data_IF_419653380205
#
_entry.id   IF_419653380205
#
_cell.length_a   1.000
_cell.length_b   1.000
_cell.length_c   1.000
_cell.angle_alpha   90.00
_cell.angle_beta   90.00
_cell.angle_gamma   90.00
#
_symmetry.space_group_name_H-M   'P 1'
#
loop_
_entity.id
_entity.type
_entity.pdbx_description
1 polymer ?
#
# COMPACT_ATOMS: atom_id res chain seq x y z
N UNK A 1 21.54 8.20 18.07
CA UNK A 1 21.08 6.90 18.04
C UNK A 1 22.02 5.62 18.52
N UNK A 2 21.89 4.59 18.83
CA UNK A 2 22.71 3.93 18.54
C UNK A 2 22.86 3.12 17.19
N UNK A 3 23.52 2.14 17.06
CA UNK A 3 23.27 1.13 15.97
C UNK A 3 22.59 -0.28 16.43
N UNK A 4 22.13 -0.37 17.73
CA UNK A 4 21.75 -1.40 18.12
C UNK A 4 19.87 -0.80 17.94
N UNK A 5 19.44 0.39 18.80
CA UNK A 5 18.67 1.17 18.19
C UNK A 5 17.90 0.84 17.12
N UNK A 6 18.80 1.40 15.89
CA UNK A 6 18.69 1.38 14.52
C UNK A 6 17.92 -0.02 14.31
N UNK A 7 18.90 -1.03 14.59
CA UNK A 7 17.95 -2.22 14.41
C UNK A 7 16.79 -2.68 14.57
N UNK A 8 16.73 -2.23 16.07
CA UNK A 8 15.68 -2.72 16.36
C UNK A 8 14.50 -1.95 15.87
N UNK A 9 14.65 -0.74 15.62
CA UNK A 9 13.93 0.03 14.72
C UNK A 9 13.42 -0.65 13.56
N UNK A 10 14.33 -1.00 12.61
CA UNK A 10 14.40 -1.80 11.68
C UNK A 10 13.51 -3.22 11.60
N UNK A 11 13.51 -3.87 12.55
CA UNK A 11 12.97 -5.14 12.66
C UNK A 11 11.41 -4.82 13.46
N UNK A 12 11.32 -3.52 13.58
CA UNK A 12 9.73 -3.87 14.41
C UNK A 12 9.09 -2.68 13.54
N UNK A 13 9.58 -2.64 12.46
CA UNK A 13 9.12 -1.71 11.36
C UNK A 13 8.79 -2.18 9.62
N UNK A 14 10.02 -2.86 9.42
CA UNK A 14 10.12 -3.41 8.26
C UNK A 14 9.18 -4.13 7.42
N UNK A 15 9.21 -5.02 8.48
CA UNK A 15 7.79 -5.58 7.39
C UNK A 15 6.48 -5.17 7.33
N UNK A 16 6.22 -4.80 8.63
CA UNK A 16 4.93 -3.77 8.38
C UNK A 16 4.89 -2.86 6.99
N UNK A 17 6.03 -2.03 7.13
CA UNK A 17 5.99 -1.11 5.95
C UNK A 17 5.96 -1.80 4.56
N UNK A 18 6.85 -2.48 4.43
CA UNK A 18 6.85 -3.82 3.34
C UNK A 18 5.75 -3.97 2.78
N UNK A 19 4.86 -4.30 3.65
CA UNK A 19 3.06 -4.77 2.90
C UNK A 19 2.79 -3.97 2.58
N UNK A 20 2.77 -2.74 3.82
CA UNK A 20 1.90 -1.58 3.35
C UNK A 20 2.30 -1.04 1.55
N UNK A 21 3.97 -1.29 1.49
CA UNK A 21 3.90 -0.76 0.10
C UNK A 21 3.57 -1.87 -1.01
N UNK A 22 3.79 -3.06 -0.51
CA UNK A 22 3.56 -4.08 -1.43
C UNK A 22 2.12 -4.20 -2.28
N UNK A 23 1.44 -3.72 -1.20
CA UNK A 23 -0.43 -3.75 -1.80
C UNK A 23 -0.27 -2.60 -2.65
N UNK A 24 0.51 -1.81 -2.37
CA UNK A 24 0.26 -0.68 -3.45
C UNK A 24 0.61 -0.69 -4.61
N UNK A 25 2.09 -0.85 -4.60
CA UNK A 25 3.00 -1.20 -5.78
C UNK A 25 3.15 -2.55 -6.88
N UNK A 26 2.29 -3.69 -5.67
CA UNK A 26 2.65 -5.27 -6.46
C UNK A 26 4.17 -5.25 -6.67
N UNK A 27 4.60 -4.85 -6.52
CA UNK A 27 6.58 -5.15 -7.16
C UNK A 27 7.11 -5.47 -6.10
N UNK A 28 7.76 -6.69 -5.46
CA UNK A 28 8.04 -7.10 -4.22
C UNK A 28 9.23 -5.64 -4.10
N UNK A 29 10.57 -6.13 -5.09
CA UNK A 29 11.91 -5.37 -5.15
C UNK A 29 11.32 -4.21 -4.68
N UNK A 30 10.47 -3.28 -5.22
CA UNK A 30 10.30 -1.65 -5.08
C UNK A 30 9.64 -1.82 -4.04
N UNK A 31 8.96 -2.64 -3.51
CA UNK A 31 8.06 -2.53 -2.15
C UNK A 31 9.45 -2.51 -1.09
N UNK A 32 10.03 -3.07 -1.43
CA UNK A 32 11.34 -3.12 -0.25
C UNK A 32 12.08 -2.27 -0.45
N UNK A 33 12.84 -1.30 -1.56
CA UNK A 33 13.53 0.02 -1.75
C UNK A 33 12.27 1.17 -0.89
N UNK A 34 11.42 1.45 -1.11
CA UNK A 34 10.34 1.82 -0.41
C UNK A 34 10.17 1.94 1.09
N UNK A 35 9.87 0.72 1.52
CA UNK A 35 10.34 0.49 2.86
C UNK A 35 11.49 0.71 3.62
N UNK A 36 12.95 0.64 2.69
CA UNK A 36 13.99 0.79 3.84
C UNK A 36 14.26 2.27 3.41
N UNK A 37 13.78 3.53 2.40
CA UNK A 37 13.93 4.62 2.25
C UNK A 37 12.86 5.18 2.97
N UNK A 38 11.76 4.70 3.86
CA UNK A 38 11.12 5.30 4.53
C UNK A 38 11.85 5.50 5.94
N UNK A 39 12.56 4.17 6.44
CA UNK A 39 12.65 3.86 7.53
C UNK A 39 14.23 4.71 7.23
N UNK A 40 15.30 4.88 6.58
CA UNK A 40 15.92 5.94 6.73
C UNK A 40 15.89 7.08 6.51
N UNK A 41 14.76 7.59 6.30
CA UNK A 41 14.34 9.31 5.86
C UNK A 41 14.09 9.39 7.90
N UNK A 42 13.33 8.40 8.20
CA UNK A 42 13.04 8.15 9.73
C UNK A 42 14.03 8.39 10.79
N UNK A 43 15.35 7.63 10.39
CA UNK A 43 16.75 6.96 11.08
C UNK A 43 17.14 8.42 11.16
N UNK A 44 17.60 9.21 9.42
CA UNK A 44 17.88 10.78 9.81
C UNK A 44 17.36 12.30 10.37
N UNK A 45 15.94 11.94 10.49
CA UNK A 45 14.92 12.79 11.35
C UNK A 45 15.55 12.78 12.94
N UNK A 46 16.03 11.55 13.26
CA UNK A 46 16.78 11.75 14.77
C UNK A 46 18.47 12.07 14.80
N UNK A 47 18.79 12.30 13.86
CA UNK A 47 20.18 13.06 13.36
C UNK A 47 20.33 14.03 13.32
N UNK A 48 19.10 15.19 12.93
CA UNK A 48 18.94 16.77 12.57
C UNK A 48 20.13 17.79 13.77
N UNK A 49 20.23 19.02 13.42
CA UNK A 49 21.16 19.76 14.06
C UNK A 49 20.33 20.46 15.73
N UNK A 50 19.40 20.00 16.01
CA UNK A 50 18.42 20.62 16.66
C UNK A 50 17.73 19.32 17.39
N UNK A 51 18.99 18.43 17.60
CA UNK A 51 18.50 17.17 18.67
C UNK A 51 17.18 16.77 18.98
N UNK A 52 16.40 16.53 17.86
CA UNK A 52 15.28 16.22 18.10
C UNK A 52 14.96 14.80 18.38
N UNK A 53 15.78 13.98 19.43
CA UNK A 53 15.69 12.44 19.40
C UNK A 53 14.80 11.78 19.52
N UNK A 54 13.52 12.06 19.07
CA UNK A 54 12.71 11.22 18.90
C UNK A 54 12.40 10.63 17.41
N UNK A 55 11.76 9.47 17.48
CA UNK A 55 12.14 8.59 16.77
C UNK A 55 10.81 9.10 16.05
N UNK A 56 9.89 9.22 14.85
CA UNK A 56 8.77 9.31 13.74
C UNK A 56 7.42 8.46 14.27
N UNK A 57 6.57 8.91 14.71
CA UNK A 57 5.33 7.80 15.09
C UNK A 57 4.88 6.88 13.84
N UNK A 58 4.51 5.93 14.27
CA UNK A 58 3.85 4.82 13.36
C UNK A 58 3.12 5.51 12.31
N UNK A 59 2.26 6.68 12.68
CA UNK A 59 1.70 7.29 11.49
C UNK A 59 2.23 8.39 10.61
N UNK A 60 3.26 8.67 11.13
CA UNK A 60 3.98 8.87 9.67
C UNK A 60 4.48 8.33 9.13
N UNK A 61 5.43 6.97 9.94
CA UNK A 61 5.52 6.35 8.88
C UNK A 61 5.18 5.98 7.96
N UNK A 62 3.20 5.05 8.49
CA UNK A 62 2.63 4.97 6.91
C UNK A 62 2.51 5.92 6.32
N UNK A 63 2.12 7.19 6.52
CA UNK A 63 1.85 8.20 5.84
C UNK A 63 3.23 8.46 4.54
N UNK A 64 4.03 8.47 5.08
CA UNK A 64 5.17 8.91 4.02
C UNK A 64 5.48 7.09 3.35
N UNK A 65 5.26 6.49 3.98
CA UNK A 65 5.54 4.53 3.09
C UNK A 65 4.10 4.91 1.99
N UNK A 66 3.32 5.19 2.27
CA UNK A 66 2.19 5.56 0.98
C UNK A 66 2.50 6.61 0.27
N UNK A 67 2.89 7.44 0.49
CA UNK A 67 3.03 8.56 -0.09
C UNK A 67 3.85 8.25 -1.29
N UNK A 68 5.05 7.56 -0.56
CA UNK A 68 5.96 6.88 -1.44
C UNK A 68 5.60 6.02 -2.67
N UNK A 69 4.63 5.09 -2.55
CA UNK A 69 4.63 4.20 -2.56
C UNK A 69 3.70 4.67 -3.94
N UNK A 70 2.52 5.62 -3.74
CA UNK A 70 1.57 6.09 -5.00
C UNK A 70 2.58 7.08 -5.48
N UNK A 71 3.48 7.74 -5.56
CA UNK A 71 4.78 8.40 -6.05
C UNK A 71 4.86 7.38 -7.43
N UNK A 72 5.50 6.07 -6.84
CA UNK A 72 6.75 5.31 -7.25
C UNK A 72 5.32 4.69 -8.38
N UNK A 73 4.51 4.16 -8.37
CA UNK A 73 3.01 3.98 -9.22
C UNK A 73 2.33 4.77 -10.41
N UNK A 74 2.51 6.19 -9.90
CA UNK A 74 2.23 7.13 -10.76
C UNK A 74 3.71 7.58 -11.71
N UNK A 75 4.69 7.17 -11.32
CA UNK A 75 5.81 6.70 -12.08
C UNK A 75 5.76 5.78 -12.95
N UNK A 76 5.52 4.64 -12.71
CA UNK A 76 5.42 4.16 -13.76
C UNK A 76 4.50 3.48 -14.61
N UNK A 77 3.23 4.36 -14.04
CA UNK A 77 2.37 4.47 -15.27
C UNK A 77 2.34 5.73 -16.17
N UNK A 78 3.48 6.39 -15.71
CA UNK A 78 3.98 7.38 -16.79
C UNK A 78 4.44 6.87 -17.92
N UNK A 79 5.77 5.94 -17.54
CA UNK A 79 6.98 5.44 -18.05
C UNK A 79 5.98 4.50 -19.16
N UNK A 80 5.10 3.68 -18.66
CA UNK A 80 4.32 2.46 -19.65
C UNK A 80 3.39 3.91 -20.91
N UNK A 81 3.03 4.61 -20.26
CA UNK A 81 2.18 5.25 -21.43
C UNK A 81 3.03 5.93 -22.02
N UNK A 82 4.53 6.50 -21.78
CA UNK A 82 5.58 6.72 -23.32
C UNK A 82 6.00 5.65 -23.39
N UNK A 83 6.19 4.58 -23.21
CA UNK A 83 6.03 3.40 -23.58
C UNK A 83 5.43 2.70 -24.29
N UNK A 84 4.26 2.12 -24.31
CA UNK A 84 2.54 2.15 -25.10
C UNK A 84 2.73 2.21 -26.43
N UNK A 85 3.09 3.77 -26.87
CA UNK A 85 4.03 4.37 -28.19
C UNK A 85 4.68 3.59 -29.12
N UNK A 86 4.89 2.43 -28.50
CA UNK A 86 5.93 1.71 -29.21
C UNK A 86 5.99 -0.21 -28.55
N UNK A 87 5.09 -0.24 -28.14
CA UNK A 87 4.62 -1.78 -27.94
C UNK A 87 3.01 -2.53 -26.68
N UNK A 88 2.61 -3.19 -27.47
CA UNK A 88 1.64 -3.44 -26.82
C UNK A 88 1.55 -4.83 -25.89
N UNK A 89 0.91 -4.84 -24.76
CA UNK A 89 0.62 -6.20 -24.22
C UNK A 89 2.06 -6.64 -23.07
N UNK A 90 1.56 -6.51 -21.64
CA UNK A 90 2.74 -7.41 -20.94
C UNK A 90 1.51 -7.03 -19.38
N UNK A 91 0.38 -7.53 -19.09
CA UNK A 91 -0.24 -7.34 -18.11
C UNK A 91 0.63 -8.04 -16.28
N UNK A 92 1.17 -7.08 -15.98
CA UNK A 92 2.11 -7.85 -14.53
C UNK A 92 1.65 -9.28 -13.81
N UNK A 93 2.32 -9.80 -14.08
CA UNK A 93 1.89 -11.29 -13.33
C UNK A 93 1.69 -11.02 -11.72
N UNK A 94 0.05 -11.32 -11.17
CA UNK A 94 0.21 -11.17 -9.75
C UNK A 94 0.90 -12.40 -8.43
N UNK A 95 1.79 -11.76 -7.52
CA UNK A 95 2.29 -12.65 -6.82
C UNK A 95 1.42 -12.30 -5.50
N UNK A 96 0.97 -13.87 -5.74
CA UNK A 96 0.05 -14.13 -4.60
C UNK A 96 0.62 -14.71 -3.07
N UNK A 97 1.06 -14.29 -2.09
CA UNK A 97 1.86 -14.75 -0.60
C UNK A 97 1.28 -15.92 -0.73
N UNK A 98 1.72 -17.17 -0.90
CA UNK A 98 1.64 -18.78 -0.64
C UNK A 98 0.88 -18.72 0.50
N UNK A 99 -0.12 -19.43 0.95
CA UNK A 99 -0.43 -19.36 2.36
C UNK A 99 -0.49 -20.95 2.52
N UNK A 100 -0.14 -20.56 4.19
CA UNK A 100 0.32 -21.99 4.93
C UNK A 100 -1.04 -21.65 6.04
N UNK A 101 -1.83 -23.29 5.90
CA UNK A 101 -3.01 -23.12 7.33
C UNK A 101 -3.33 -21.85 7.99
N UNK A 102 -4.80 -21.50 7.35
CA UNK A 102 -5.01 -20.33 8.09
C UNK A 102 -6.58 -21.36 9.12
N UNK A 103 -7.15 -20.71 9.90
CA UNK A 103 -8.09 -20.83 10.72
C UNK A 103 -9.13 -20.42 9.91
N UNK A 104 -10.67 -21.00 9.67
CA UNK A 104 -11.76 -20.69 9.22
C UNK A 104 -12.43 -19.08 9.16
N UNK A 105 -12.13 -18.48 10.22
CA UNK A 105 -11.95 -16.74 10.41
C UNK A 105 -11.29 -15.98 9.75
N UNK A 106 -10.02 -16.35 9.46
CA UNK A 106 -9.10 -16.11 8.48
C UNK A 106 -8.87 -16.03 7.13
N UNK A 107 -9.72 -17.16 6.87
CA UNK A 107 -10.19 -17.56 5.37
C UNK A 107 -11.47 -16.98 4.65
N UNK A 108 -12.17 -15.59 5.25
CA UNK A 108 -13.10 -14.89 5.18
C UNK A 108 -12.21 -13.64 5.31
N UNK A 109 -11.02 -13.23 5.87
CA UNK A 109 -10.50 -11.63 5.97
C UNK A 109 -9.82 -12.22 4.06
N UNK A 110 -9.27 -13.25 4.21
CA UNK A 110 -8.17 -13.74 3.25
C UNK A 110 -8.84 -13.59 1.80
N UNK A 111 -10.17 -13.67 1.80
CA UNK A 111 -10.98 -13.87 0.73
C UNK A 111 -11.48 -12.33 0.00
N UNK A 112 -11.58 -11.60 1.34
CA UNK A 112 -11.79 -10.27 0.88
C UNK A 112 -10.77 -9.43 0.06
N UNK A 113 -9.43 -9.92 0.80
CA UNK A 113 -8.18 -8.97 0.52
C UNK A 113 -7.79 -9.41 -0.96
N UNK A 114 -8.05 -11.18 -0.88
CA UNK A 114 -7.59 -11.57 -2.74
C UNK A 114 -8.67 -10.86 -3.86
N UNK A 115 -10.32 -10.47 -3.19
CA UNK A 115 -11.04 -10.01 -4.11
C UNK A 115 -11.12 -8.67 -4.50
N UNK A 116 -10.10 -7.58 -2.89
CA UNK A 116 -9.79 -6.17 -3.84
C UNK A 116 -8.20 -6.24 -4.63
N UNK A 117 -7.53 -7.15 -4.27
CA UNK A 117 -6.22 -7.02 -5.46
C UNK A 117 -6.56 -7.72 -6.38
N UNK A 118 -7.87 -8.30 -6.69
CA UNK A 118 -8.59 -8.01 -8.19
C UNK A 118 -9.53 -7.29 -9.21
N UNK A 119 -9.36 -6.47 -8.01
CA UNK A 119 -9.80 -4.75 -8.33
C UNK A 119 -8.92 -4.33 -9.43
N UNK A 120 -9.16 -3.47 -10.47
CA UNK A 120 -8.06 -1.72 -11.14
C UNK A 120 -7.69 -1.00 -10.28
N UNK A 121 -6.58 -0.63 -10.20
CA UNK A 121 -5.83 0.06 -9.50
C UNK A 121 -6.71 1.45 -8.74
N UNK A 122 -7.55 2.05 -9.09
CA UNK A 122 -8.04 3.13 -8.16
C UNK A 122 -8.67 2.65 -7.29
N UNK A 123 -9.64 1.75 -7.68
CA UNK A 123 -10.68 0.66 -6.87
C UNK A 123 -9.81 0.14 -5.75
N UNK A 124 -8.84 -0.78 -6.13
CA UNK A 124 -7.65 -1.71 -5.47
C UNK A 124 -7.06 -0.46 -4.17
N UNK A 125 -6.74 0.39 -4.93
CA UNK A 125 -5.56 1.73 -3.76
C UNK A 125 -6.81 2.51 -2.75
N UNK A 126 -7.98 3.11 -2.86
CA UNK A 126 -9.07 3.57 -2.39
C UNK A 126 -9.20 2.72 -1.26
N UNK A 127 -9.59 1.05 -1.46
CA UNK A 127 -10.16 0.37 -0.12
C UNK A 127 -9.43 0.01 0.24
N UNK A 128 -7.78 -0.43 -0.20
CA UNK A 128 -6.47 -0.76 0.89
C UNK A 128 -6.66 0.34 1.82
N UNK A 129 -6.60 2.03 1.41
CA UNK A 129 -6.21 2.80 2.33
C UNK A 129 -7.06 3.21 3.37
N UNK A 130 -8.35 2.99 3.17
CA UNK A 130 -9.81 2.91 3.72
C UNK A 130 -9.90 1.47 4.79
N UNK A 131 -9.95 0.78 4.17
CA UNK A 131 -9.70 -0.45 4.71
C UNK A 131 -8.83 -1.61 5.72
N UNK A 132 -8.00 -1.49 4.99
CA UNK A 132 -6.53 -1.64 5.47
C UNK A 132 -5.95 -1.60 6.26
N UNK A 133 -5.61 0.06 5.98
CA UNK A 133 -4.75 1.17 6.36
C UNK A 133 -5.41 2.42 7.92
N UNK A 134 -6.74 2.01 7.58
CA UNK A 134 -7.91 2.62 8.20
C UNK A 134 -7.98 4.40 8.15
N UNK A 135 -7.16 5.10 6.93
CA UNK A 135 -7.35 6.45 6.90
C UNK A 135 -8.80 7.05 6.66
N UNK A 136 -8.87 7.91 6.93
CA UNK A 136 -9.72 8.64 6.85
C UNK A 136 -9.88 9.58 5.17
N UNK A 137 -10.95 10.11 4.57
CA UNK A 137 -10.76 10.72 3.42
C UNK A 137 -10.01 12.42 3.28
N UNK A 138 -10.13 13.05 4.64
CA UNK A 138 -8.96 14.28 4.52
C UNK A 138 -7.71 13.32 4.46
N UNK A 139 -7.38 12.77 5.24
CA UNK A 139 -5.56 12.03 5.28
C UNK A 139 -5.58 11.34 3.75
N UNK A 140 -6.50 10.90 3.60
CA UNK A 140 -6.02 10.29 1.72
C UNK A 140 -5.82 11.62 0.88
N UNK A 141 -6.87 12.25 1.21
CA UNK A 141 -6.86 13.41 0.53
C UNK A 141 -5.52 14.60 0.63
N UNK A 142 -4.70 14.35 1.86
CA UNK A 142 -3.41 14.48 1.84
C UNK A 142 -1.86 14.53 1.22
N UNK A 143 -2.29 13.02 1.15
CA UNK A 143 -1.74 11.46 0.76
C UNK A 143 -1.43 12.09 -0.80
N UNK A 144 -2.77 12.02 -1.60
CA UNK A 144 -2.99 11.82 -2.70
C UNK A 144 -3.17 13.20 -3.61
N UNK A 145 -3.60 14.08 -2.81
CA UNK A 145 -3.73 15.64 -3.33
C UNK A 145 -5.48 15.36 -4.33
N UNK A 146 -6.09 14.28 -4.34
CA UNK A 146 -7.56 14.29 -4.65
C UNK A 146 -8.59 15.29 -3.69
N UNK A 147 -9.22 15.67 -4.24
CA UNK A 147 -10.60 16.13 -3.31
C UNK A 147 -11.58 14.94 -2.91
N UNK A 148 -11.76 15.12 -1.71
CA UNK A 148 -12.12 14.42 -0.95
C UNK A 148 -13.75 13.22 -1.13
N UNK A 149 -14.46 14.94 -2.27
CA UNK A 149 -15.64 14.07 -2.83
C UNK A 149 -15.74 13.29 -3.78
N UNK A 150 -14.28 13.24 -4.29
CA UNK A 150 -13.82 12.52 -5.82
C UNK A 150 -13.25 10.84 -4.97
N UNK A 151 -12.99 10.95 -3.99
CA UNK A 151 -12.10 10.16 -3.33
C UNK A 151 -13.83 9.38 -2.47
N UNK A 152 -14.90 9.92 -1.98
CA UNK A 152 -16.17 9.13 -1.55
C UNK A 152 -16.55 8.62 -2.68
N UNK A 153 -16.60 9.13 -4.05
CA UNK A 153 -17.18 8.71 -5.04
C UNK A 153 -16.56 7.28 -5.68
N UNK A 154 -15.02 6.99 -5.76
CA UNK A 154 -14.68 6.00 -5.87
C UNK A 154 -14.69 5.16 -4.85
N UNK A 155 -14.90 5.34 -3.76
CA UNK A 155 -14.55 4.51 -2.43
C UNK A 155 -16.55 3.80 -2.86
N UNK A 156 -17.22 4.16 -2.82
CA UNK A 156 -18.70 3.80 -3.58
C UNK A 156 -18.15 3.15 -4.48
N UNK A 157 -17.95 3.21 -5.53
CA UNK A 157 -17.82 2.20 -6.57
C UNK A 157 -17.07 0.70 -6.70
N UNK A 158 -15.92 1.87 -5.42
CA UNK A 158 -15.09 0.40 -5.33
C UNK A 158 -15.62 -0.60 -4.62
N UNK A 159 -16.36 -0.57 -3.29
CA UNK A 159 -17.19 -0.75 -2.36
C UNK A 159 -18.65 -1.89 -3.36
N UNK A 160 -19.02 -1.51 -4.28
CA UNK A 160 -20.31 -2.06 -5.10
C UNK A 160 -19.03 -3.34 -6.33
N UNK A 161 -18.41 -2.92 -6.50
CA UNK A 161 -17.25 -3.89 -7.39
C UNK A 161 -17.03 -5.00 -6.36
N UNK A 162 -16.56 -4.71 -5.29
CA UNK A 162 -16.11 -5.61 -4.26
C UNK A 162 -17.46 -6.80 -3.88
N UNK A 163 -18.25 -6.17 -3.50
CA UNK A 163 -19.44 -7.17 -2.92
C UNK A 163 -19.98 -7.65 -4.40
N UNK A 164 -19.78 -7.31 -5.64
CA UNK A 164 -20.01 -8.27 -7.00
C UNK A 164 -19.01 -9.12 -6.87
N UNK A 165 -17.77 -8.59 -6.67
CA UNK A 165 -16.38 -10.07 -6.82
C UNK A 165 -16.87 -10.98 -5.55
N UNK A 166 -17.40 -10.79 -4.08
CA UNK A 166 -17.60 -11.60 -3.29
C UNK A 166 -18.46 -12.77 -3.14
N UNK A 167 -19.59 -12.24 -4.25
CA UNK A 167 -21.02 -12.69 -4.25
C UNK A 167 -20.32 -13.82 -5.77
N UNK A 168 -19.89 -13.24 -6.71
CA UNK A 168 -19.68 -14.19 -7.66
C UNK A 168 -18.68 -15.36 -7.49
N UNK A 169 -17.80 -15.28 -6.66
CA UNK A 169 -17.30 -16.51 -5.83
C UNK A 169 -18.13 -17.53 -5.16
N UNK A 170 -18.82 -16.83 -4.90
CA UNK A 170 -20.19 -17.87 -3.94
C UNK A 170 -20.96 -18.80 -4.77
N UNK A 171 -20.95 -18.33 -5.97
CA UNK A 171 -21.81 -19.17 -6.77
C UNK A 171 -21.09 -20.34 -7.49
N UNK A 172 -19.40 -20.52 -7.40
CA UNK A 172 -19.13 -21.49 -7.58
C UNK A 172 -18.85 -22.55 -7.03
N UNK A 173 -18.98 -23.11 -6.18
CA UNK A 173 -19.09 -24.17 -5.26
C UNK A 173 -20.33 -25.43 -5.01
#
# INVERSE_FOLDING_TARGET
>A
MTREESIAFYKEHARWLFNISLRIVREPALAEEIMQDTILKALRQTHGPEGNRKLPERAWLAKTCIRASIDALRRIKRERLFLDEYASDGAPEYFSPADSDIPEERLSVNKIKAAIESLSDPYRLILNLILIEGLDYEEISSITGEREGTLRTQYSRARKMLAARLMAGQEGL
#
